data_IF_731402097781
#
_entry.id   IF_731402097781
#
_cell.length_a   1.000
_cell.length_b   1.000
_cell.length_c   1.000
_cell.angle_alpha   90.00
_cell.angle_beta   90.00
_cell.angle_gamma   90.00
#
_symmetry.space_group_name_H-M   'P 1'
#
loop_
_entity.id
_entity.type
_entity.pdbx_description
1 polymer ?
#
# COMPACT_ATOMS: atom_id res chain seq x y z
N UNK A 1 13.32 35.71 -14.55
CA UNK A 1 14.00 34.77 -13.50
C UNK A 1 12.75 34.38 -12.74
N UNK A 2 11.46 34.65 -12.89
CA UNK A 2 9.97 34.05 -11.78
C UNK A 2 9.85 33.37 -12.93
N UNK A 3 10.11 33.56 -14.21
CA UNK A 3 8.74 32.70 -15.27
C UNK A 3 9.51 31.26 -15.34
N UNK A 4 10.84 30.72 -15.17
CA UNK A 4 11.48 29.49 -15.30
C UNK A 4 11.01 28.83 -13.74
N UNK A 5 10.77 29.17 -12.66
CA UNK A 5 10.46 29.03 -11.60
C UNK A 5 9.05 28.51 -12.07
N UNK A 6 8.22 29.34 -12.73
CA UNK A 6 6.67 28.97 -12.68
C UNK A 6 6.42 27.70 -13.81
N UNK A 7 7.43 27.44 -14.73
CA UNK A 7 7.27 26.59 -15.63
C UNK A 7 8.10 25.82 -15.31
N UNK A 8 9.05 25.27 -14.17
CA UNK A 8 9.38 24.26 -13.08
C UNK A 8 8.23 23.76 -12.13
N UNK A 9 7.90 24.98 -11.44
CA UNK A 9 6.46 24.01 -10.57
C UNK A 9 5.26 23.46 -11.48
N UNK A 10 5.03 24.00 -12.39
CA UNK A 10 3.76 23.54 -13.43
C UNK A 10 4.15 22.31 -14.20
N UNK A 11 5.60 22.05 -14.54
CA UNK A 11 6.43 20.88 -15.18
C UNK A 11 6.56 19.43 -14.14
N UNK A 12 6.66 19.94 -12.84
CA UNK A 12 6.54 19.08 -11.92
C UNK A 12 5.29 18.39 -10.93
N UNK A 13 4.55 19.32 -11.19
CA UNK A 13 2.55 18.83 -11.31
C UNK A 13 2.22 18.35 -12.26
N UNK A 14 3.01 18.25 -13.59
CA UNK A 14 2.39 17.39 -14.87
C UNK A 14 2.78 15.83 -14.44
N UNK A 15 4.50 15.91 -14.00
CA UNK A 15 5.17 14.68 -13.96
C UNK A 15 4.61 13.93 -12.95
N UNK A 16 3.92 14.31 -11.86
CA UNK A 16 3.20 14.08 -10.23
C UNK A 16 1.93 13.66 -10.99
N UNK A 17 1.48 14.24 -11.73
CA UNK A 17 -0.36 13.71 -12.74
C UNK A 17 0.34 12.64 -14.02
N UNK A 18 1.05 12.25 -14.15
CA UNK A 18 1.21 11.19 -15.29
C UNK A 18 1.19 9.93 -14.71
N UNK A 19 1.27 9.83 -13.17
CA UNK A 19 1.19 8.42 -12.72
C UNK A 19 -0.20 8.55 -11.89
N UNK A 20 -1.44 8.30 -13.07
CA UNK A 20 -2.66 8.30 -12.38
C UNK A 20 -2.99 7.08 -11.45
N UNK A 21 -2.53 5.46 -11.38
CA UNK A 21 -2.44 4.59 -10.44
C UNK A 21 -1.93 4.83 -9.32
N UNK A 22 -0.65 5.93 -9.20
CA UNK A 22 -0.08 5.55 -8.29
C UNK A 22 -0.75 6.19 -6.93
N UNK A 23 -1.03 6.92 -6.64
CA UNK A 23 -1.76 7.52 -5.70
C UNK A 23 -3.09 6.73 -5.50
N UNK A 24 -3.82 5.88 -6.24
CA UNK A 24 -5.00 4.90 -6.25
C UNK A 24 -4.12 3.84 -5.28
N UNK A 25 -2.65 3.22 -6.02
CA UNK A 25 -2.63 2.28 -5.39
C UNK A 25 -2.16 2.41 -4.12
N UNK A 26 -1.40 3.27 -3.54
CA UNK A 26 -0.76 3.71 -2.14
C UNK A 26 -2.36 4.06 -1.53
N UNK A 27 -3.22 4.69 -1.70
CA UNK A 27 -4.33 4.79 -0.86
C UNK A 27 -5.37 3.14 -0.73
N UNK A 28 -5.01 1.90 -1.79
CA UNK A 28 -4.97 0.77 -1.59
C UNK A 28 -4.47 0.10 -0.91
N UNK A 29 -2.94 0.22 -0.83
CA UNK A 29 -2.42 -0.23 0.12
C UNK A 29 -2.39 0.38 1.54
N UNK A 30 -2.39 1.71 1.77
CA UNK A 30 -3.28 2.03 3.14
C UNK A 30 -4.15 1.69 3.66
N UNK A 31 -5.08 1.49 3.09
CA UNK A 31 -6.44 0.56 3.24
C UNK A 31 -6.67 -0.81 3.80
N UNK A 32 -5.63 -1.14 3.00
CA UNK A 32 -5.00 -3.21 3.78
C UNK A 32 -4.48 -3.15 4.65
N UNK A 33 -3.26 -1.97 4.79
CA UNK A 33 -2.70 -2.01 6.03
C UNK A 33 -3.37 -1.42 7.48
N UNK A 34 -4.64 -0.77 7.66
CA UNK A 34 -5.75 -0.40 8.61
C UNK A 34 -6.17 -1.57 8.37
N UNK A 35 -7.02 -2.61 7.52
CA UNK A 35 -7.52 -3.52 8.15
C UNK A 35 -6.66 -4.71 8.51
N UNK A 36 -5.42 -4.91 8.47
CA UNK A 36 -4.13 -5.46 8.65
C UNK A 36 -4.37 -5.15 10.26
N UNK A 37 -4.37 -4.11 10.74
CA UNK A 37 -4.12 -3.91 12.03
C UNK A 37 -5.68 -4.27 13.09
N UNK A 38 -6.88 -4.22 12.34
CA UNK A 38 -7.79 -4.97 12.97
C UNK A 38 -8.25 -6.25 12.84
N UNK A 39 -7.51 -6.65 11.69
CA UNK A 39 -7.53 -8.22 11.47
C UNK A 39 -6.68 -8.82 12.05
N UNK A 40 -5.20 -8.60 12.27
CA UNK A 40 -4.22 -9.26 12.89
C UNK A 40 -4.53 -9.31 14.44
N UNK A 41 -4.63 -8.73 15.21
CA UNK A 41 -5.63 -8.84 16.49
C UNK A 41 -6.54 -10.03 16.69
N UNK A 42 -7.14 -10.14 15.73
CA UNK A 42 -8.59 -11.62 15.65
C UNK A 42 -7.99 -12.42 15.20
N UNK A 43 -8.26 -13.79 15.73
CA UNK A 43 -8.00 -14.75 14.28
C UNK A 43 -9.30 -15.04 13.58
N UNK A 44 -8.96 -14.68 12.60
CA UNK A 44 -9.55 -14.47 11.47
C UNK A 44 -9.83 -16.07 10.87
N UNK A 45 -10.86 -17.09 11.51
CA UNK A 45 -11.24 -18.32 10.85
C UNK A 45 -11.58 -17.74 9.29
N UNK A 46 -11.10 -18.38 8.07
CA UNK A 46 -11.23 -18.53 7.12
C UNK A 46 -11.87 -19.72 6.61
N UNK A 47 -13.69 -19.67 7.11
CA UNK A 47 -14.26 -20.60 6.30
C UNK A 47 -14.45 -21.22 4.94
N UNK A 48 -13.61 -20.82 4.18
CA UNK A 48 -13.65 -20.83 2.28
C UNK A 48 -12.51 -21.58 1.98
N UNK A 49 -11.63 -21.76 2.84
CA UNK A 49 -10.68 -22.50 2.33
C UNK A 49 -10.51 -23.94 3.32
N UNK A 50 -11.20 -25.05 2.99
CA UNK A 50 -10.97 -26.69 3.17
C UNK A 50 -9.46 -26.96 2.29
N UNK A 51 -8.10 -27.11 2.93
CA UNK A 51 -7.20 -27.78 2.98
C UNK A 51 -7.66 -29.08 3.88
N UNK A 52 -7.08 -29.72 3.20
CA UNK A 52 -7.65 -31.79 3.71
C UNK A 52 -8.58 -31.69 4.95
N UNK A 53 -9.74 -31.07 4.80
CA UNK A 53 -10.91 -31.50 5.43
C UNK A 53 -10.47 -30.61 7.18
N UNK A 54 -9.85 -29.93 7.62
CA UNK A 54 -9.49 -29.39 8.35
C UNK A 54 -9.55 -27.64 7.93
N UNK A 55 -10.56 -26.68 9.40
CA UNK A 55 -10.42 -25.58 8.59
C UNK A 55 -9.17 -24.69 9.06
N UNK A 56 -8.71 -24.70 8.42
CA UNK A 56 -6.90 -23.77 8.85
C UNK A 56 -7.27 -22.62 9.41
N UNK A 57 -7.35 -22.65 10.56
CA UNK A 57 -7.12 -21.54 11.55
C UNK A 57 -5.66 -20.35 11.25
N UNK A 58 -6.17 -19.43 9.51
CA UNK A 58 -4.87 -18.64 9.14
C UNK A 58 -4.95 -17.59 10.10
N UNK A 59 -4.37 -17.06 11.03
CA UNK A 59 -4.20 -16.04 11.43
C UNK A 59 -4.30 -14.85 10.44
N UNK A 60 -5.04 -13.57 10.61
CA UNK A 60 -5.01 -12.43 9.62
C UNK A 60 -3.44 -12.09 9.10
N UNK A 61 -2.58 -12.04 9.87
CA UNK A 61 -1.26 -12.07 9.41
C UNK A 61 -0.39 -12.90 8.83
N UNK A 62 -0.88 -14.11 8.60
CA UNK A 62 -0.25 -14.85 7.63
C UNK A 62 -1.12 -14.42 5.93
N UNK A 63 -2.22 -14.50 6.11
CA UNK A 63 -2.90 -14.09 4.45
C UNK A 63 -2.30 -12.30 4.07
N UNK A 64 -2.10 -11.33 5.55
CA UNK A 64 -1.65 -10.09 4.58
C UNK A 64 -0.20 -10.45 4.55
N UNK A 65 0.75 -11.28 4.86
CA UNK A 65 2.48 -11.08 4.61
C UNK A 65 2.19 -11.29 3.20
N UNK A 66 1.94 -12.38 2.34
CA UNK A 66 2.15 -11.94 0.78
C UNK A 66 1.57 -11.05 0.50
N UNK A 67 0.63 -10.64 0.60
CA UNK A 67 -0.37 -9.61 0.26
C UNK A 67 0.74 -8.01 0.42
N UNK A 68 1.25 -7.67 1.15
CA UNK A 68 1.63 -6.40 1.79
C UNK A 68 2.86 -6.51 0.78
N UNK A 69 3.62 -7.77 0.86
CA UNK A 69 5.13 -8.27 0.12
C UNK A 69 5.25 -8.03 -1.46
N UNK A 70 3.42 -8.10 -2.19
CA UNK A 70 3.55 -8.03 -3.50
C UNK A 70 3.38 -6.71 -3.32
N UNK A 71 2.57 -5.52 -2.98
CA UNK A 71 2.58 -4.15 -2.97
C UNK A 71 3.78 -3.67 -2.78
N UNK A 72 4.43 -4.01 -1.64
CA UNK A 72 6.25 -3.76 -1.66
C UNK A 72 6.90 -3.64 -3.09
N UNK A 73 6.91 -4.85 -3.58
CA UNK A 73 7.91 -5.22 -4.77
C UNK A 73 7.33 -3.80 -5.97
N UNK A 74 5.85 -4.01 -5.91
CA UNK A 74 5.18 -3.11 -6.66
C UNK A 74 5.81 -1.60 -6.90
N UNK A 75 5.61 -0.99 -5.56
CA UNK A 75 5.90 0.07 -5.19
C UNK A 75 7.49 0.59 -5.64
N UNK A 76 8.29 -0.16 -5.49
CA UNK A 76 9.85 -0.65 -5.24
C UNK A 76 10.41 -0.66 -6.95
N UNK A 77 9.91 -1.29 -7.67
CA UNK A 77 10.07 -1.70 -9.03
C UNK A 77 9.67 -0.85 -9.99
N UNK A 78 8.19 -0.60 -9.82
CA UNK A 78 7.53 0.14 -10.86
C UNK A 78 7.15 1.61 -10.88
N UNK A 79 7.10 2.26 -9.58
CA UNK A 79 7.50 3.82 -9.35
C UNK A 79 8.52 3.99 -8.34
N UNK A 80 9.57 3.29 -8.07
CA UNK A 80 11.18 3.29 -7.98
C UNK A 80 11.08 3.58 -6.74
N UNK A 81 12.13 3.87 -5.56
CA UNK A 81 12.47 4.41 -4.61
C UNK A 81 12.18 5.55 -3.64
N UNK A 82 12.00 6.67 -4.56
CA UNK A 82 11.15 7.97 -4.14
C UNK A 82 9.95 7.65 -3.64
N UNK A 83 8.94 7.02 -4.55
CA UNK A 83 7.48 6.87 -4.43
C UNK A 83 7.16 6.11 -3.36
N UNK A 84 8.00 4.77 -3.52
CA UNK A 84 7.87 3.71 -2.05
C UNK A 84 7.73 4.17 -0.92
N UNK A 85 9.14 5.42 -0.76
CA UNK A 85 9.02 6.10 0.85
C UNK A 85 7.94 6.94 1.07
N UNK A 86 7.07 7.51 0.31
CA UNK A 86 5.89 8.27 0.68
C UNK A 86 4.74 7.78 1.03
N UNK A 87 4.34 6.15 0.27
CA UNK A 87 3.43 4.94 0.62
C UNK A 87 3.86 5.00 2.04
N UNK A 88 5.02 4.29 2.29
CA UNK A 88 5.79 3.77 3.45
C UNK A 88 4.88 5.17 4.63
N UNK A 89 5.33 6.60 4.49
CA UNK A 89 5.36 7.30 5.26
C UNK A 89 4.08 7.77 5.58
N UNK A 90 3.08 7.56 4.70
CA UNK A 90 1.73 7.64 4.75
C UNK A 90 0.83 6.78 5.13
N UNK A 91 1.15 5.48 4.94
CA UNK A 91 1.03 3.97 5.65
C UNK A 91 1.39 4.06 7.59
N UNK A 92 2.33 4.60 7.59
CA UNK A 92 2.68 4.81 9.44
C UNK A 92 2.13 6.09 10.26
N UNK A 93 1.98 7.31 9.30
CA UNK A 93 1.01 8.01 10.03
C UNK A 93 -0.44 7.95 10.03
N UNK A 94 -1.41 6.86 9.06
CA UNK A 94 -2.35 6.72 8.88
C UNK A 94 -2.53 5.55 10.11
N UNK A 95 -1.62 4.55 10.15
CA UNK A 95 -1.83 3.57 11.56
C UNK A 95 -1.92 3.82 12.97
N UNK A 96 -1.20 5.04 13.45
CA UNK A 96 -0.98 5.57 14.40
C UNK A 96 -3.01 6.66 14.81
N UNK A 97 -3.36 7.03 13.97
CA UNK A 97 -5.18 7.16 14.06
C UNK A 97 -5.85 5.90 14.40
#
# INVERSE_FOLDING_TARGET
MARSIIHRLTARNARLSSFRFYDLLVHIFVVILLISNLVGQKICVIPFIHVFGQVPHVSGAQLLFPLTYIFADVFTEVYGYGASRRAIWLAFFSNII
#
